data_IF_566943179011
#
_entry.id   IF_566943179011
#
_cell.length_a   1.000
_cell.length_b   1.000
_cell.length_c   1.000
_cell.angle_alpha   90.00
_cell.angle_beta   90.00
_cell.angle_gamma   90.00
#
_symmetry.space_group_name_H-M   'P 1'
#
loop_
_entity.id
_entity.type
_entity.pdbx_description
1 polymer ?
#
# COMPACT_ATOMS: atom_id res chain seq x y z
N UNK A 1 25.69 -46.66 -56.95
CA UNK A 1 27.15 -45.76 -56.50
C UNK A 1 26.75 -44.67 -55.77
N UNK A 2 26.21 -44.39 -54.54
CA UNK A 2 27.10 -43.37 -53.44
C UNK A 2 26.18 -42.00 -53.43
N UNK A 3 25.12 -41.58 -52.64
CA UNK A 3 25.21 -40.66 -52.30
C UNK A 3 26.19 -39.84 -50.73
N UNK A 4 26.84 -38.97 -50.83
CA UNK A 4 27.75 -38.58 -50.02
C UNK A 4 27.60 -36.64 -49.29
N UNK A 5 27.05 -36.99 -48.32
CA UNK A 5 27.76 -36.53 -46.69
C UNK A 5 28.21 -34.75 -47.31
N UNK A 6 26.71 -34.15 -47.18
CA UNK A 6 27.22 -32.39 -46.91
C UNK A 6 27.49 -32.45 -45.70
N UNK A 7 28.96 -31.94 -45.06
CA UNK A 7 29.47 -31.36 -44.26
C UNK A 7 28.71 -30.97 -43.20
N UNK A 8 28.34 -31.33 -41.73
CA UNK A 8 28.31 -30.26 -40.50
C UNK A 8 29.21 -29.28 -40.44
N UNK A 9 28.29 -28.28 -40.46
CA UNK A 9 29.35 -27.29 -39.56
C UNK A 9 28.24 -26.78 -37.81
N UNK A 10 29.04 -27.78 -37.04
CA UNK A 10 29.16 -27.11 -35.84
C UNK A 10 29.67 -25.82 -35.49
N UNK A 11 28.95 -24.97 -34.88
CA UNK A 11 29.69 -23.81 -34.48
C UNK A 11 28.87 -22.90 -33.60
N UNK A 12 27.87 -23.02 -33.03
CA UNK A 12 28.25 -22.42 -31.74
C UNK A 12 27.72 -21.28 -31.06
N UNK A 13 26.70 -20.32 -30.79
CA UNK A 13 25.88 -19.47 -30.12
C UNK A 13 24.86 -19.73 -29.39
N UNK A 14 24.59 -20.55 -28.36
CA UNK A 14 23.24 -20.80 -27.72
C UNK A 14 23.20 -21.13 -26.27
N UNK A 15 24.42 -20.28 -25.82
CA UNK A 15 24.54 -20.34 -23.82
C UNK A 15 24.48 -19.45 -23.50
N UNK A 16 24.65 -18.18 -23.82
CA UNK A 16 24.75 -17.38 -23.04
C UNK A 16 23.14 -16.26 -22.61
N UNK A 17 22.26 -16.92 -22.89
CA UNK A 17 21.14 -16.38 -22.14
C UNK A 17 20.21 -17.12 -21.19
N UNK A 18 20.44 -17.93 -20.88
CA UNK A 18 19.88 -19.21 -19.36
C UNK A 18 20.59 -18.93 -18.80
N UNK A 19 22.67 -18.98 -18.76
CA UNK A 19 23.07 -18.69 -17.42
C UNK A 19 22.37 -17.40 -16.98
N UNK A 20 22.58 -16.53 -17.55
CA UNK A 20 22.27 -14.84 -17.16
C UNK A 20 20.99 -14.74 -16.77
N UNK A 21 19.81 -15.25 -17.34
CA UNK A 21 18.55 -15.29 -16.47
C UNK A 21 18.68 -16.25 -15.37
N UNK A 22 19.37 -17.22 -14.99
CA UNK A 22 19.79 -18.49 -13.98
C UNK A 22 20.22 -17.56 -12.85
N UNK A 23 21.45 -16.67 -13.19
CA UNK A 23 22.51 -15.99 -12.12
C UNK A 23 21.30 -15.00 -11.62
N UNK A 24 20.53 -14.27 -12.69
CA UNK A 24 20.04 -13.47 -12.55
C UNK A 24 18.56 -13.70 -11.12
N UNK A 25 18.13 -14.73 -11.53
CA UNK A 25 17.32 -15.51 -10.51
C UNK A 25 17.67 -15.75 -9.39
N UNK A 26 19.00 -16.59 -9.48
CA UNK A 26 19.71 -17.12 -7.81
C UNK A 26 20.03 -15.52 -7.08
N UNK A 27 20.72 -14.58 -8.21
CA UNK A 27 21.06 -13.17 -7.41
C UNK A 27 19.75 -12.51 -6.63
N UNK A 28 18.48 -12.91 -7.13
CA UNK A 28 17.41 -12.25 -7.14
C UNK A 28 16.76 -13.15 -5.60
N UNK A 29 16.99 -14.23 -5.23
CA UNK A 29 16.43 -14.94 -4.40
C UNK A 29 17.75 -14.61 -3.30
N UNK A 30 18.67 -14.67 -3.18
CA UNK A 30 19.75 -14.51 -2.85
C UNK A 30 19.81 -13.20 -1.79
N UNK A 31 19.28 -12.16 -2.32
CA UNK A 31 18.82 -10.76 -2.49
C UNK A 31 17.65 -10.99 -1.12
N UNK A 32 16.38 -11.30 -1.32
CA UNK A 32 15.45 -11.74 -1.15
C UNK A 32 15.79 -12.79 0.35
N UNK A 33 16.29 -13.32 0.65
CA UNK A 33 16.85 -14.31 1.44
C UNK A 33 18.06 -13.25 2.57
N UNK A 34 18.56 -13.03 1.91
CA UNK A 34 19.48 -11.63 2.96
C UNK A 34 18.24 -10.18 3.40
N UNK A 35 17.63 -10.17 2.59
CA UNK A 35 16.63 -8.99 3.19
C UNK A 35 15.57 -9.26 4.66
N UNK A 36 14.99 -10.88 4.24
CA UNK A 36 14.23 -11.65 5.26
C UNK A 36 15.29 -11.89 6.60
N UNK A 37 16.79 -12.22 6.30
CA UNK A 37 16.81 -12.97 7.42
C UNK A 37 17.55 -11.31 8.08
N UNK A 38 17.75 -10.40 7.57
CA UNK A 38 18.18 -9.01 8.78
C UNK A 38 16.57 -8.42 8.90
N UNK A 39 15.98 -8.90 9.22
CA UNK A 39 14.58 -8.44 10.26
C UNK A 39 14.92 -8.60 11.08
N UNK A 40 14.25 -8.10 12.14
CA UNK A 40 14.43 -8.51 13.63
C UNK A 40 13.01 -8.96 13.91
N UNK A 41 12.68 -9.80 13.96
CA UNK A 41 11.27 -10.75 14.23
C UNK A 41 11.37 -10.92 15.89
N UNK A 42 10.12 -10.98 16.49
CA UNK A 42 9.66 -10.61 18.20
C UNK A 42 9.89 -12.17 18.30
N UNK A 43 9.95 -12.80 19.37
CA UNK A 43 10.18 -13.92 20.51
C UNK A 43 9.17 -14.97 20.05
N UNK A 44 8.00 -14.71 18.92
CA UNK A 44 7.12 -15.74 18.55
C UNK A 44 7.32 -15.44 17.18
N UNK A 45 8.28 -15.16 16.42
CA UNK A 45 8.70 -15.09 14.74
C UNK A 45 7.36 -14.05 14.39
N UNK A 46 7.06 -13.08 15.16
CA UNK A 46 6.72 -12.24 14.36
C UNK A 46 7.34 -10.70 13.98
N UNK A 47 6.76 -10.23 12.85
CA UNK A 47 7.55 -8.87 12.40
C UNK A 47 5.98 -7.69 12.59
N UNK A 48 6.09 -6.55 13.42
CA UNK A 48 4.70 -5.53 12.96
C UNK A 48 4.81 -5.10 11.22
N UNK A 49 3.70 -4.66 11.12
CA UNK A 49 3.88 -4.46 9.47
C UNK A 49 2.68 -2.86 9.84
N UNK A 50 2.81 -2.01 8.67
CA UNK A 50 1.37 -1.18 8.36
C UNK A 50 1.76 -1.00 7.12
N UNK A 51 0.49 -1.02 6.64
CA UNK A 51 0.21 -1.19 5.42
C UNK A 51 -0.81 0.33 5.03
N UNK A 52 0.07 1.29 4.05
CA UNK A 52 0.27 2.81 4.15
C UNK A 52 -0.08 2.42 2.38
N UNK A 53 -1.52 3.83 2.50
CA UNK A 53 -1.73 4.15 0.74
C UNK A 53 -0.52 5.11 0.28
N UNK A 54 -0.25 4.99 -1.07
CA UNK A 54 0.74 5.19 -1.79
C UNK A 54 0.50 6.70 -2.28
N UNK A 55 -0.96 7.24 -2.43
CA UNK A 55 -1.58 8.24 -2.72
C UNK A 55 -2.11 8.90 -2.09
N UNK A 56 -2.54 8.41 -0.95
CA UNK A 56 -2.89 9.37 0.38
C UNK A 56 -2.14 9.75 1.45
N UNK A 57 -1.10 9.06 1.34
CA UNK A 57 -0.28 8.68 2.66
C UNK A 57 -0.98 8.17 4.09
N UNK A 58 -1.98 7.68 3.99
CA UNK A 58 -3.16 7.23 5.03
C UNK A 58 -2.27 5.89 5.30
N UNK A 59 -1.96 5.68 7.04
CA UNK A 59 -1.91 4.01 7.22
C UNK A 59 -3.29 3.30 7.14
N UNK A 60 -3.70 2.50 6.17
CA UNK A 60 -4.27 1.65 5.96
C UNK A 60 -4.96 0.54 7.30
N UNK A 61 -4.28 -0.07 7.45
CA UNK A 61 -4.12 -1.76 8.51
C UNK A 61 -2.94 -1.35 8.89
N UNK A 62 -2.82 -2.03 10.74
CA UNK A 62 -1.28 -2.67 11.37
C UNK A 62 -1.85 -4.24 11.13
N UNK A 63 -0.73 -5.08 10.83
CA UNK A 63 -0.99 -6.22 11.11
C UNK A 63 0.59 -6.96 11.37
N UNK A 64 0.71 -8.50 11.77
CA UNK A 64 1.90 -9.06 12.04
C UNK A 64 2.23 -9.77 10.82
N UNK A 65 3.67 -10.04 10.27
CA UNK A 65 3.47 -11.25 9.53
C UNK A 65 5.22 -11.87 9.90
N UNK A 66 5.06 -13.05 10.03
CA UNK A 66 5.98 -14.10 9.99
C UNK A 66 7.37 -13.79 8.88
N UNK A 67 8.05 -14.40 8.73
CA UNK A 67 8.95 -14.40 7.56
C UNK A 67 8.33 -14.81 6.22
N UNK A 68 7.68 -16.10 6.34
CA UNK A 68 7.19 -16.29 5.18
C UNK A 68 6.12 -15.73 4.70
N UNK A 69 5.35 -15.09 5.09
CA UNK A 69 4.43 -13.76 4.82
C UNK A 69 4.83 -12.69 4.50
N UNK A 70 5.82 -12.39 4.85
CA UNK A 70 7.13 -11.25 4.03
C UNK A 70 7.59 -11.48 2.36
N UNK A 71 7.89 -12.85 2.84
CA UNK A 71 8.08 -13.98 1.24
C UNK A 71 7.39 -13.95 0.38
N UNK A 72 6.03 -13.86 0.96
CA UNK A 72 5.22 -14.45 -0.10
C UNK A 72 4.83 -12.85 -0.65
N UNK A 73 4.34 -11.73 -0.03
CA UNK A 73 4.08 -10.66 0.34
C UNK A 73 5.94 -10.14 -1.44
N UNK A 74 6.85 -9.79 -0.97
CA UNK A 74 7.36 -10.13 -1.82
C UNK A 74 7.32 -10.63 -3.42
N UNK A 75 6.72 -11.75 -3.27
CA UNK A 75 7.03 -12.16 -4.32
C UNK A 75 5.41 -11.85 -5.09
N UNK A 76 4.57 -12.02 -4.53
CA UNK A 76 2.73 -11.42 -5.26
C UNK A 76 2.80 -10.30 -5.66
N UNK A 77 3.35 -9.14 -4.52
CA UNK A 77 3.09 -7.76 -4.90
C UNK A 77 1.86 -7.53 -3.78
N UNK A 78 1.01 -8.76 -3.29
CA UNK A 78 -0.27 -8.92 -2.42
C UNK A 78 0.17 -8.44 -0.95
N UNK A 79 -0.55 -8.13 -0.12
CA UNK A 79 -0.19 -8.13 1.41
C UNK A 79 -0.63 -9.18 1.86
N UNK A 80 0.48 -10.20 2.26
CA UNK A 80 0.10 -11.06 3.26
C UNK A 80 0.78 -11.22 4.80
N UNK A 81 -0.47 -11.50 5.81
CA UNK A 81 -0.22 -11.53 6.73
C UNK A 81 -0.19 -12.53 8.00
N UNK A 82 0.17 -12.56 9.22
CA UNK A 82 0.31 -13.40 9.95
C UNK A 82 -0.84 -13.06 10.90
N UNK A 83 -2.26 -13.86 11.16
CA UNK A 83 -2.87 -14.16 12.27
C UNK A 83 -2.72 -14.60 13.51
N UNK A 84 -2.60 -13.89 14.54
CA UNK A 84 -1.85 -14.26 15.78
C UNK A 84 -3.26 -15.37 16.90
N UNK A 85 -4.29 -14.48 16.43
CA UNK A 85 -5.52 -15.84 16.80
C UNK A 85 -5.77 -16.95 16.06
N UNK A 86 -5.50 -16.83 14.73
CA UNK A 86 -5.88 -18.25 14.04
C UNK A 86 -4.67 -18.96 13.45
N UNK A 87 -3.40 -18.63 14.41
CA UNK A 87 -1.83 -18.81 14.11
C UNK A 87 -1.85 -19.07 12.43
N UNK A 88 -2.43 -18.77 11.64
CA UNK A 88 -2.85 -18.74 9.84
C UNK A 88 -2.03 -17.46 9.45
N UNK A 89 -1.50 -17.84 8.11
CA UNK A 89 -1.63 -16.77 7.05
C UNK A 89 -2.66 -16.21 6.75
N UNK A 90 -2.73 -15.49 5.56
CA UNK A 90 -3.55 -14.98 4.98
C UNK A 90 -3.48 -13.94 4.20
N UNK A 91 -3.56 -13.74 3.20
CA UNK A 91 -3.70 -12.31 2.04
C UNK A 91 -4.86 -11.87 1.71
N UNK A 92 -4.21 -10.44 2.59
CA UNK A 92 -5.60 -9.61 2.44
C UNK A 92 -6.42 -9.42 1.30
N UNK A 93 -7.40 -9.63 1.20
CA UNK A 93 -8.26 -9.33 0.14
C UNK A 93 -9.14 -10.74 -0.45
N UNK A 94 -8.52 -11.81 0.06
CA UNK A 94 -9.00 -13.35 -0.63
C UNK A 94 -10.09 -13.77 0.00
N UNK A 95 -11.00 -13.17 0.87
CA UNK A 95 -12.68 -13.52 1.12
C UNK A 95 -13.51 -12.28 0.60
N UNK A 96 -12.73 -11.08 0.42
CA UNK A 96 -13.73 -9.91 0.63
C UNK A 96 -13.53 -8.99 -1.47
N UNK A 97 -12.38 -9.95 -1.42
CA UNK A 97 -12.04 -8.99 -3.15
C UNK A 97 -10.97 -7.84 -2.89
N UNK A 98 -11.12 -7.46 -1.53
CA UNK A 98 -10.47 -5.93 -1.23
C UNK A 98 -8.66 -6.26 -1.21
N UNK A 99 -8.19 -6.17 -2.00
CA UNK A 99 -7.10 -6.28 -1.59
C UNK A 99 -5.86 -5.37 -1.45
N UNK A 100 -4.44 -5.72 -1.15
CA UNK A 100 -3.69 -4.26 -1.17
C UNK A 100 -2.13 -4.49 -1.69
N UNK A 101 -1.86 -4.10 -2.65
CA UNK A 101 -1.41 -3.81 -3.54
C UNK A 101 0.32 -3.36 -3.23
N UNK A 102 0.96 -4.41 -3.03
CA UNK A 102 2.55 -3.52 -2.52
C UNK A 102 3.21 -3.27 -3.53
N UNK A 103 3.46 -1.73 -3.34
CA UNK A 103 4.57 -1.22 -3.86
C UNK A 103 5.81 -1.42 -3.47
N UNK A 104 6.29 -0.61 -2.70
CA UNK A 104 7.43 -0.72 -2.21
C UNK A 104 7.26 -1.28 -0.59
N UNK A 105 8.80 -1.92 0.06
CA UNK A 105 8.67 -2.46 1.52
C UNK A 105 9.75 -1.51 2.14
N UNK A 106 9.26 -0.82 3.25
CA UNK A 106 10.28 -0.39 3.79
C UNK A 106 10.29 -0.65 5.08
N UNK A 107 11.26 -0.83 5.95
CA UNK A 107 11.91 -1.28 7.25
C UNK A 107 12.38 -0.16 8.52
N UNK A 108 11.86 -0.23 9.20
CA UNK A 108 12.40 0.51 10.58
C UNK A 108 14.26 0.49 10.44
N UNK A 109 14.69 1.75 11.46
CA UNK A 109 16.10 1.43 12.05
C UNK A 109 16.70 0.09 12.57
N UNK A 110 16.30 -0.19 13.36
CA UNK A 110 16.47 -1.31 14.16
C UNK A 110 15.64 -2.60 13.92
N UNK A 111 14.85 -2.42 12.79
CA UNK A 111 14.49 -3.33 11.99
C UNK A 111 13.38 -4.58 12.13
N UNK A 112 12.88 -4.00 13.43
CA UNK A 112 11.79 -4.59 13.88
C UNK A 112 9.98 -4.20 13.33
N UNK A 113 10.06 -3.27 12.13
CA UNK A 113 9.00 -2.88 11.69
C UNK A 113 8.65 -2.41 10.42
N UNK A 114 7.71 -2.69 9.53
CA UNK A 114 7.43 -2.89 7.84
C UNK A 114 6.63 -1.96 7.64
N UNK A 115 6.91 -0.85 6.62
CA UNK A 115 5.69 -0.46 5.94
C UNK A 115 5.60 -1.04 4.65
N UNK A 116 4.40 -1.73 4.17
CA UNK A 116 4.40 -1.93 3.16
C UNK A 116 3.52 -1.01 2.26
N UNK A 117 4.21 0.46 1.34
CA UNK A 117 3.81 1.12 0.60
C UNK A 117 2.92 0.54 -0.50
N UNK A 118 1.38 1.14 -0.47
CA UNK A 118 0.35 0.55 -1.41
C UNK A 118 -0.39 0.88 -2.15
N UNK A 119 -1.31 0.20 -3.25
CA UNK A 119 -2.56 0.44 -3.19
C UNK A 119 -3.88 0.02 -3.04
N UNK A 120 -4.54 0.59 -2.31
CA UNK A 120 -5.80 -0.48 -2.08
C UNK A 120 -6.96 -0.44 -3.03
N UNK A 121 -7.27 -1.78 -2.93
CA UNK A 121 -8.70 -1.93 -4.30
C UNK A 121 -9.43 -1.94 -2.98
N UNK A 122 -10.19 -0.96 -3.21
CA UNK A 122 -11.42 -0.98 -2.14
C UNK A 122 -11.35 -1.00 -0.91
N UNK A 123 -12.03 -0.99 0.36
CA UNK A 123 -11.65 -0.57 1.33
C UNK A 123 -11.17 -1.47 1.84
N UNK A 124 -10.01 -0.81 2.64
CA UNK A 124 -8.73 -1.58 3.97
C UNK A 124 -9.92 -2.41 4.67
N UNK A 125 -10.77 -1.94 5.75
CA UNK A 125 -11.47 -2.24 6.70
C UNK A 125 -12.72 -3.09 6.56
N UNK A 126 -12.94 -4.05 7.17
CA UNK A 126 -13.76 -4.76 7.10
C UNK A 126 -15.64 -4.15 7.72
N UNK A 127 -15.49 -2.44 8.05
CA UNK A 127 -16.48 -1.70 8.00
C UNK A 127 -16.75 -1.10 7.25
N UNK A 128 -16.30 -1.23 5.95
CA UNK A 128 -16.26 -0.49 4.39
C UNK A 128 -15.33 0.70 4.47
N UNK A 129 -14.88 0.61 5.98
CA UNK A 129 -14.00 2.18 5.77
C UNK A 129 -12.54 2.12 4.88
N UNK A 130 -12.25 2.89 4.04
CA UNK A 130 -10.36 3.19 3.39
C UNK A 130 -9.40 2.86 4.55
N UNK A 131 -9.48 3.51 5.83
CA UNK A 131 -8.46 2.99 6.98
C UNK A 131 -9.31 2.27 8.02
N UNK A 132 -8.41 1.75 9.00
CA UNK A 132 -8.97 1.20 10.29
C UNK A 132 -9.08 2.38 11.49
N UNK A 133 -8.14 3.24 10.96
CA UNK A 133 -7.61 4.42 12.29
C UNK A 133 -9.21 5.25 11.67
N UNK A 134 -10.11 5.44 11.97
CA UNK A 134 -11.60 6.32 11.51
C UNK A 134 -11.74 7.18 12.88
N UNK A 135 -11.27 6.34 14.29
CA UNK A 135 -11.34 7.20 15.69
C UNK A 135 -10.53 8.00 15.95
N UNK A 136 -10.61 9.03 16.57
CA UNK A 136 -9.27 9.87 16.78
C UNK A 136 -10.09 9.76 18.43
N UNK A 137 -8.70 9.75 19.32
CA UNK A 137 -9.16 10.18 20.78
C UNK A 137 -8.37 11.49 20.45
N UNK A 138 -9.28 12.93 21.50
CA UNK A 138 -8.40 14.19 21.45
C UNK A 138 -7.71 14.22 22.53
N UNK A 139 -6.48 14.60 22.25
CA UNK A 139 -5.53 15.31 23.01
C UNK A 139 -5.60 16.06 24.59
N UNK A 140 -5.74 15.71 25.69
CA UNK A 140 -6.41 17.00 26.60
C UNK A 140 -5.34 17.94 26.21
N UNK A 141 -5.66 19.28 26.46
CA UNK A 141 -5.28 20.25 27.08
C UNK A 141 -5.60 20.56 29.27
N UNK A 142 -4.72 21.15 29.38
CA UNK A 142 -5.21 21.48 30.76
C UNK A 142 -6.79 22.16 30.91
N UNK A 143 -7.08 21.13 31.32
CA UNK A 143 -9.09 20.80 31.14
C UNK A 143 -9.74 20.36 29.92
N UNK A 144 -10.21 18.69 30.08
CA UNK A 144 -11.04 18.40 30.21
C UNK A 144 -10.69 17.51 28.82
N UNK A 145 -10.75 15.71 28.80
CA UNK A 145 -10.77 15.20 27.52
C UNK A 145 -12.36 14.82 27.42
N UNK A 146 -12.65 15.20 25.88
CA UNK A 146 -13.79 14.61 25.57
C UNK A 146 -13.40 13.86 24.58
N UNK A 147 -14.05 12.41 24.78
CA UNK A 147 -13.91 11.49 23.91
C UNK A 147 -15.08 12.02 22.89
N UNK A 148 -14.38 12.69 21.55
CA UNK A 148 -15.11 12.84 20.52
C UNK A 148 -15.82 11.90 19.44
N UNK A 149 -17.06 11.68 19.42
CA UNK A 149 -18.13 10.28 19.53
C UNK A 149 -17.65 10.04 17.75
N UNK A 150 -17.85 8.55 17.33
CA UNK A 150 -17.57 8.03 16.34
C UNK A 150 -17.56 8.55 15.09
N UNK A 151 -16.94 9.52 14.77
CA UNK A 151 -17.11 9.69 12.92
C UNK A 151 -17.01 8.57 12.14
N UNK A 152 -17.98 8.68 11.69
CA UNK A 152 -18.68 7.64 10.67
C UNK A 152 -18.36 8.20 9.48
N UNK A 153 -17.42 9.34 8.94
CA UNK A 153 -17.26 9.82 8.16
C UNK A 153 -16.04 9.89 7.25
N UNK A 154 -15.14 9.56 6.28
CA UNK A 154 -13.89 9.93 6.02
C UNK A 154 -13.19 11.49 6.03
N UNK A 155 -13.59 11.96 6.39
CA UNK A 155 -13.51 13.06 6.50
C UNK A 155 -12.28 13.41 7.92
N UNK A 156 -12.17 12.28 8.22
CA UNK A 156 -10.75 12.17 9.36
C UNK A 156 -9.83 11.34 9.67
N UNK A 157 -10.01 10.17 8.27
CA UNK A 157 -8.78 9.35 8.31
C UNK A 157 -7.50 10.65 8.64
N UNK A 158 -6.38 9.74 9.30
CA UNK A 158 -5.15 10.63 8.92
C UNK A 158 -4.80 10.60 7.38
N UNK A 159 -4.68 11.62 6.92
CA UNK A 159 -4.64 12.29 6.03
C UNK A 159 -3.77 13.08 5.34
N UNK A 160 -2.20 13.11 4.73
CA UNK A 160 -1.80 13.98 4.44
C UNK A 160 -2.24 15.63 4.25
N UNK A 161 -1.77 16.54 4.36
CA UNK A 161 -2.46 17.86 4.17
C UNK A 161 -3.06 18.20 2.54
N UNK A 162 -2.69 17.77 1.86
CA UNK A 162 -2.55 17.89 0.79
C UNK A 162 -3.95 16.81 0.11
N UNK A 163 -3.80 15.79 0.67
CA UNK A 163 -5.44 15.14 0.85
C UNK A 163 -6.39 15.74 1.20
N UNK A 164 -5.83 16.47 2.65
CA UNK A 164 -6.89 17.37 3.31
C UNK A 164 -7.82 18.49 2.27
N UNK A 165 -6.66 19.14 1.77
CA UNK A 165 -7.25 19.78 0.99
C UNK A 165 -7.84 19.73 -0.20
N UNK A 166 -7.53 18.50 -0.93
CA UNK A 166 -8.45 17.79 -2.50
C UNK A 166 -9.59 17.62 -1.51
N UNK A 167 -9.69 16.92 -0.28
CA UNK A 167 -10.88 16.53 0.02
C UNK A 167 -12.13 18.24 0.33
N UNK A 168 -11.22 18.38 1.17
CA UNK A 168 -11.59 20.28 1.45
C UNK A 168 -12.33 20.55 0.06
N UNK A 169 -11.41 21.02 -1.63
CA UNK A 169 -12.03 21.23 -2.30
C UNK A 169 -13.33 20.28 -3.29
N UNK A 170 -13.21 19.25 -3.19
CA UNK A 170 -14.30 18.27 -3.58
C UNK A 170 -15.90 18.40 -2.67
N UNK A 171 -15.38 18.62 -0.98
CA UNK A 171 -16.63 19.00 -0.68
C UNK A 171 -17.45 20.66 -1.11
N UNK A 172 -16.48 20.97 -1.37
CA UNK A 172 -16.65 22.79 -1.40
C UNK A 172 -17.26 22.50 -3.11
N UNK A 173 -16.88 21.43 -4.10
CA UNK A 173 -18.17 21.01 -5.37
C UNK A 173 -18.95 21.06 -5.32
N UNK A 174 -19.43 20.26 -4.01
CA UNK A 174 -20.63 19.24 -4.16
C UNK A 174 -21.70 20.69 -3.05
N UNK A 175 -21.03 21.38 -2.56
CA UNK A 175 -21.69 22.56 -1.51
C UNK A 175 -22.31 23.53 -2.75
N UNK A 176 -21.88 23.56 -4.58
CA UNK A 176 -22.05 24.60 -5.23
C UNK A 176 -23.58 23.65 -5.71
N UNK A 177 -24.31 22.76 -5.33
CA UNK A 177 -25.44 22.06 -5.53
C UNK A 177 -26.08 22.16 -4.30
N UNK A 178 -25.88 22.98 -3.21
CA UNK A 178 -26.82 23.26 -2.10
C UNK A 178 -27.62 24.39 -2.20
N UNK A 179 -28.58 24.93 -2.41
CA UNK A 179 -29.50 26.04 -2.90
C UNK A 179 -30.03 26.92 -1.33
N UNK A 180 -29.04 27.98 -1.93
CA UNK A 180 -29.29 28.91 -1.01
C UNK A 180 -28.10 29.21 0.12
N UNK A 181 -27.08 28.25 -0.78
CA UNK A 181 -25.60 28.30 0.10
C UNK A 181 -24.79 29.48 -0.81
N UNK A 182 -23.93 30.33 0.15
CA UNK A 182 -23.28 30.99 -0.35
C UNK A 182 -22.07 30.58 -0.77
N UNK A 183 -21.28 30.67 -2.07
CA UNK A 183 -19.86 29.70 -2.70
C UNK A 183 -18.98 30.39 -1.98
N UNK A 184 -17.87 29.34 -1.93
CA UNK A 184 -16.95 29.68 -0.60
C UNK A 184 -15.46 30.13 -2.14
N UNK A 185 -14.67 30.86 -2.26
CA UNK A 185 -13.65 31.39 -3.31
C UNK A 185 -13.48 30.28 -4.25
N UNK A 186 -13.25 28.70 -3.47
CA UNK A 186 -12.86 27.65 -4.49
C UNK A 186 -14.33 27.31 -5.43
N UNK A 187 -15.66 27.23 -4.41
CA UNK A 187 -16.40 27.44 -5.52
C UNK A 187 -16.63 28.50 -6.55
N UNK A 188 -16.32 29.00 -6.29
CA UNK A 188 -16.52 30.57 -7.20
C UNK A 188 -15.47 30.38 -8.44
N UNK A 189 -14.13 29.90 -8.15
CA UNK A 189 -13.83 29.32 -9.00
C UNK A 189 -13.85 28.10 -9.92
N UNK A 190 -14.45 27.18 -9.09
CA UNK A 190 -14.84 25.78 -10.12
C UNK A 190 -16.36 25.96 -10.92
N UNK A 191 -16.90 27.13 -10.83
CA UNK A 191 -17.99 28.11 -11.23
C UNK A 191 -17.77 28.47 -12.40
N UNK A 192 -16.48 28.91 -12.89
CA UNK A 192 -16.19 29.56 -13.56
C UNK A 192 -14.80 29.29 -14.44
N UNK A 193 -14.86 28.17 -15.42
CA UNK A 193 -13.39 27.82 -15.76
C UNK A 193 -12.63 28.31 -16.15
N UNK A 194 -13.32 29.35 -17.23
CA UNK A 194 -12.27 30.52 -17.49
C UNK A 194 -11.47 31.35 -16.57
N UNK A 195 -12.26 31.85 -15.55
CA UNK A 195 -11.64 32.33 -14.29
C UNK A 195 -10.72 31.77 -13.51
N UNK A 196 -10.79 30.29 -13.52
CA UNK A 196 -10.49 28.70 -12.70
C UNK A 196 -8.45 29.01 -14.01
N UNK A 197 -8.90 29.38 -14.74
CA UNK A 197 -7.54 28.66 -16.32
C UNK A 197 -7.08 30.29 -15.74
N UNK A 198 -7.47 31.15 -15.73
CA UNK A 198 -6.32 32.51 -15.29
C UNK A 198 -5.42 32.70 -13.60
N UNK A 199 -5.90 31.35 -13.43
CA UNK A 199 -5.31 31.33 -12.16
C UNK A 199 -4.51 30.43 -12.28
N UNK A 200 -4.43 29.38 -13.08
CA UNK A 200 -3.32 28.28 -13.11
C UNK A 200 -1.95 28.94 -13.95
#
# INVERSE_FOLDING_TARGET
PRQSVRSIARGACFVRAAAAESIKAEGEVEGMTSFLDSLKYSDVGLVTVMAQDVDSGAVLMQAFADRAAVCETMQTGLATFYSRSRKERWCKGETSGNFIKVQNIYVDCDRDSIIYLSIPIGPSCHTGSHTCWFTEAGIAGEDSVTCLGEHTSEAWAPKTTLFQLEATIQQRKEDLDVEGLKPSWTGKLLSKPELLCSKI
#
